data_IF_955112007269
#
_entry.id   IF_955112007269
#
_cell.length_a   1.000
_cell.length_b   1.000
_cell.length_c   1.000
_cell.angle_alpha   90.00
_cell.angle_beta   90.00
_cell.angle_gamma   90.00
#
_symmetry.space_group_name_H-M   'P 1'
#
loop_
_entity.id
_entity.type
_entity.pdbx_description
1 polymer ?
#
# COMPACT_ATOMS: atom_id res chain seq x y z
N UNK A 1 11.38 -31.88 25.59
CA UNK A 1 11.08 -31.27 24.34
C UNK A 1 10.11 -30.30 24.00
N UNK A 2 8.60 -30.47 24.17
CA UNK A 2 7.90 -28.87 23.94
C UNK A 2 8.48 -27.50 24.34
N UNK A 3 8.94 -27.77 25.05
CA UNK A 3 9.44 -25.76 25.66
C UNK A 3 10.68 -25.50 24.67
N UNK A 4 11.41 -26.16 23.78
CA UNK A 4 12.36 -26.22 22.98
C UNK A 4 11.40 -26.29 21.61
N UNK A 5 10.40 -26.97 21.38
CA UNK A 5 9.84 -26.68 20.18
C UNK A 5 9.27 -24.92 20.48
N UNK A 6 8.80 -24.59 21.43
CA UNK A 6 8.20 -23.58 21.43
C UNK A 6 9.20 -22.13 20.88
N UNK A 7 10.28 -22.43 22.25
CA UNK A 7 11.02 -21.84 21.29
C UNK A 7 11.68 -21.17 20.32
N UNK A 8 12.02 -22.41 19.63
CA UNK A 8 12.09 -22.37 17.87
C UNK A 8 11.13 -21.85 17.21
N UNK A 9 9.46 -21.93 17.14
CA UNK A 9 8.83 -21.30 16.82
C UNK A 9 8.89 -20.11 17.00
N UNK A 10 9.07 -19.66 18.20
CA UNK A 10 9.24 -18.14 18.73
C UNK A 10 10.32 -17.14 17.87
N UNK A 11 11.55 -18.14 17.63
CA UNK A 11 12.35 -17.72 17.07
C UNK A 11 12.18 -17.21 15.11
N UNK A 12 11.41 -18.44 14.68
CA UNK A 12 11.17 -17.98 13.07
C UNK A 12 10.39 -17.23 12.83
N UNK A 13 8.84 -16.64 14.47
CA UNK A 13 8.34 -15.88 14.12
C UNK A 13 8.58 -14.19 14.25
N UNK A 14 10.32 -14.01 14.68
CA UNK A 14 10.72 -12.68 14.97
C UNK A 14 11.36 -12.28 13.91
N UNK A 15 11.52 -13.28 12.64
CA UNK A 15 12.01 -12.63 11.68
C UNK A 15 10.87 -12.56 10.47
N UNK A 16 9.80 -13.08 10.37
CA UNK A 16 8.99 -13.22 8.96
C UNK A 16 8.37 -11.72 9.05
N UNK A 17 8.68 -10.26 9.09
CA UNK A 17 8.53 -9.33 9.06
C UNK A 17 9.21 -8.83 7.14
N UNK A 18 8.33 -9.24 6.18
CA UNK A 18 9.28 -9.13 5.03
C UNK A 18 8.12 -7.51 4.57
N UNK A 19 8.95 -6.14 4.39
CA UNK A 19 8.35 -5.21 3.66
C UNK A 19 9.10 -5.10 2.28
N UNK A 20 7.68 -4.61 1.69
CA UNK A 20 7.95 -5.00 0.10
C UNK A 20 9.13 -3.72 -0.04
N UNK A 21 10.04 -3.56 -0.69
CA UNK A 21 10.85 -2.94 -1.22
C UNK A 21 10.18 -2.19 -2.13
N UNK A 22 10.11 -0.79 -2.56
CA UNK A 22 9.86 0.06 -3.34
C UNK A 22 10.64 1.26 -4.13
N UNK A 23 11.43 1.32 -5.73
CA UNK A 23 11.97 1.87 -5.99
C UNK A 23 11.19 2.80 -6.91
N UNK A 24 11.85 3.86 -7.61
CA UNK A 24 11.63 5.10 -8.57
C UNK A 24 11.47 4.34 -9.87
N UNK A 25 10.73 4.37 -11.00
CA UNK A 25 10.78 3.51 -12.00
C UNK A 25 10.24 2.51 -12.13
N UNK A 26 10.07 2.00 -10.81
CA UNK A 26 9.53 0.62 -11.24
C UNK A 26 7.73 0.52 -10.52
N UNK A 27 7.39 1.17 -9.02
CA UNK A 27 6.20 1.29 -8.36
C UNK A 27 5.35 2.59 -8.36
N UNK A 28 6.73 3.61 -8.70
CA UNK A 28 6.52 4.64 -8.23
C UNK A 28 7.14 5.99 -9.44
N UNK A 29 6.82 6.73 -9.80
CA UNK A 29 7.59 7.83 -10.65
C UNK A 29 7.40 9.22 -9.32
N UNK A 30 8.70 9.81 -9.58
CA UNK A 30 8.96 11.55 -9.05
C UNK A 30 8.92 11.92 -10.36
N UNK A 31 7.20 12.60 -9.88
CA UNK A 31 6.83 13.66 -11.12
C UNK A 31 8.22 15.26 -10.76
N UNK A 32 8.68 15.73 -12.18
CA UNK A 32 9.84 16.65 -12.52
C UNK A 32 9.32 17.76 -11.73
N UNK A 33 8.14 18.22 -11.80
CA UNK A 33 7.72 19.60 -11.49
C UNK A 33 6.74 19.26 -9.75
N UNK A 34 6.81 19.17 -9.02
CA UNK A 34 5.88 18.81 -7.80
C UNK A 34 4.98 20.23 -7.59
N UNK A 35 3.63 19.88 -6.98
CA UNK A 35 2.80 21.09 -6.80
C UNK A 35 2.80 21.44 -5.20
N UNK A 36 2.17 22.18 -5.41
CA UNK A 36 2.52 22.67 -3.84
C UNK A 36 0.88 23.15 -3.32
N UNK A 37 0.82 22.40 -2.09
CA UNK A 37 -0.56 22.52 -1.70
C UNK A 37 -1.59 21.29 -2.02
N UNK A 38 -1.05 20.35 -3.03
CA UNK A 38 -1.98 19.04 -3.22
C UNK A 38 -2.57 18.20 -1.50
N UNK A 39 -3.57 17.67 -2.46
CA UNK A 39 -3.77 16.56 -1.26
C UNK A 39 -2.94 15.26 -0.92
N UNK A 40 -2.58 14.97 0.33
CA UNK A 40 -1.86 13.42 0.33
C UNK A 40 -2.13 12.31 -0.41
N UNK A 41 -3.37 12.30 -0.88
CA UNK A 41 -3.43 11.45 -2.15
C UNK A 41 -4.88 11.67 -2.69
N UNK A 42 -4.20 11.87 -4.07
CA UNK A 42 -5.33 12.21 -5.44
C UNK A 42 -5.38 11.20 -6.12
N UNK A 43 -6.70 11.02 -6.59
CA UNK A 43 -6.96 10.10 -7.43
C UNK A 43 -7.28 10.98 -8.57
N UNK A 44 -7.36 10.29 -9.99
CA UNK A 44 -7.81 10.76 -11.28
C UNK A 44 -8.67 9.50 -11.63
N UNK A 45 -9.83 10.01 -12.21
CA UNK A 45 -10.89 8.94 -13.28
C UNK A 45 -11.47 9.93 -13.85
N UNK A 46 -12.13 8.79 -14.74
CA UNK A 46 -13.81 9.60 -15.77
C UNK A 46 -14.47 8.22 -15.90
N UNK A 47 -15.71 8.33 -15.85
CA UNK A 47 -16.85 7.49 -16.04
C UNK A 47 -16.86 6.65 -17.60
N UNK A 48 -16.24 7.28 -18.50
CA UNK A 48 -16.04 7.28 -19.88
C UNK A 48 -14.91 6.26 -19.70
N UNK A 49 -13.91 6.06 -18.54
CA UNK A 49 -12.59 5.01 -18.92
C UNK A 49 -12.85 3.90 -17.80
N UNK A 50 -12.89 2.77 -19.03
CA UNK A 50 -12.81 1.24 -18.47
C UNK A 50 -12.36 0.87 -17.59
N UNK A 51 -10.94 1.38 -17.38
CA UNK A 51 -10.14 0.71 -16.54
C UNK A 51 -10.41 1.74 -15.04
N UNK A 52 -10.87 2.62 -15.61
CA UNK A 52 -11.29 3.31 -13.74
C UNK A 52 -12.60 2.92 -13.27
N UNK A 53 -13.27 2.51 -14.34
CA UNK A 53 -14.70 1.13 -13.67
C UNK A 53 -13.98 -0.26 -13.12
N UNK A 54 -13.12 -0.95 -13.21
CA UNK A 54 -12.45 -1.70 -12.85
C UNK A 54 -11.67 -1.37 -11.68
N UNK A 55 -11.16 -0.58 -11.48
CA UNK A 55 -10.72 0.20 -10.31
C UNK A 55 -11.16 0.35 -9.38
N UNK A 56 -12.37 0.81 -9.64
CA UNK A 56 -13.45 1.15 -8.41
C UNK A 56 -14.56 0.42 -7.98
N UNK A 57 -15.44 -0.34 -9.29
CA UNK A 57 -16.10 -0.94 -8.88
C UNK A 57 -16.30 -2.41 -8.81
N UNK A 58 -14.81 -3.03 -9.93
CA UNK A 58 -14.30 -4.23 -9.43
C UNK A 58 -13.27 -4.55 -8.53
N UNK A 59 -12.30 -3.96 -8.79
CA UNK A 59 -11.37 -4.19 -8.00
C UNK A 59 -11.21 -3.61 -6.05
N UNK A 60 -11.77 -2.22 -6.47
CA UNK A 60 -12.45 -1.67 -5.20
C UNK A 60 -10.80 -1.27 -4.53
N UNK A 61 -9.79 -0.92 -5.48
CA UNK A 61 -8.72 -0.01 -5.23
C UNK A 61 -8.44 0.70 -4.19
N UNK A 62 -9.49 2.13 -4.63
CA UNK A 62 -9.72 3.24 -3.59
C UNK A 62 -9.77 2.52 -2.51
N UNK A 63 -10.51 1.71 -2.08
CA UNK A 63 -11.47 1.21 -0.75
C UNK A 63 -10.04 0.22 -0.13
N UNK A 64 -9.16 -0.42 -0.99
CA UNK A 64 -8.59 -1.26 -0.49
C UNK A 64 -7.07 -0.33 0.06
N UNK A 65 -6.73 1.07 -0.76
CA UNK A 65 -6.13 2.16 -0.17
C UNK A 65 -6.20 2.58 0.89
N UNK A 66 -7.16 3.49 0.75
CA UNK A 66 -8.17 4.13 2.11
C UNK A 66 -8.00 3.34 3.34
N UNK A 67 -8.43 1.70 3.28
CA UNK A 67 -8.10 0.89 4.24
C UNK A 67 -6.51 1.08 5.03
N UNK A 68 -5.51 1.00 4.12
CA UNK A 68 -4.76 1.00 4.75
C UNK A 68 -3.55 2.29 4.68
N UNK A 69 -4.08 3.42 4.17
CA UNK A 69 -3.74 4.31 4.89
C UNK A 69 -3.55 4.44 6.38
N UNK A 70 -2.08 5.18 6.96
CA UNK A 70 -2.23 5.77 8.44
C UNK A 70 -3.59 6.37 8.36
N UNK A 71 -3.89 6.27 10.03
CA UNK A 71 -4.41 7.63 10.52
C UNK A 71 -4.07 8.73 10.10
N UNK A 72 -5.29 9.85 10.29
CA UNK A 72 -4.66 11.39 9.85
C UNK A 72 -3.91 11.59 10.93
N UNK A 73 -2.45 12.61 10.81
CA UNK A 73 -1.76 12.73 12.21
C UNK A 73 -2.86 13.91 12.50
N UNK A 74 -2.95 13.90 14.00
CA UNK A 74 -3.52 14.88 14.50
C UNK A 74 -3.27 16.59 14.54
#
# INVERSE_FOLDING_TARGET
>A
MKKIWLALVGMVMAFSASAAQFSDGTQYVTLDKPVTGEPQVLEFFSFYCPHCYQFEEVYHVSDAVKKALPAAPK
#
